data_IF_645142102984
#
_entry.id   IF_645142102984
#
_cell.length_a   1.000
_cell.length_b   1.000
_cell.length_c   1.000
_cell.angle_alpha   90.00
_cell.angle_beta   90.00
_cell.angle_gamma   90.00
#
_symmetry.space_group_name_H-M   'P 1'
#
loop_
_entity.id
_entity.type
_entity.pdbx_description
1 polymer ?
#
# COMPACT_ATOMS: atom_id res chain seq x y z
N UNK A 1 5.57 -25.74 -4.57
CA UNK A 1 4.86 -25.03 -3.57
C UNK A 1 5.17 -24.78 -2.14
N UNK A 2 5.34 -23.05 -2.04
CA UNK A 2 5.56 -23.08 -0.45
C UNK A 2 5.05 -24.05 0.59
N UNK A 3 6.20 -24.49 1.47
CA UNK A 3 5.94 -25.42 2.55
C UNK A 3 4.66 -24.67 3.61
N UNK A 4 3.42 -25.58 3.42
CA UNK A 4 2.10 -25.22 4.05
C UNK A 4 2.67 -24.27 5.72
N UNK A 5 3.45 -25.07 6.12
CA UNK A 5 3.86 -24.39 7.71
C UNK A 5 4.31 -22.78 7.42
N UNK A 6 5.08 -22.83 6.62
CA UNK A 6 5.49 -21.08 6.14
C UNK A 6 4.68 -20.38 6.15
N UNK A 7 3.76 -20.60 4.80
CA UNK A 7 2.32 -20.13 4.48
C UNK A 7 1.60 -19.49 5.82
N UNK A 8 1.72 -20.87 6.53
CA UNK A 8 0.60 -20.44 7.91
C UNK A 8 1.17 -19.39 9.31
N UNK A 9 2.88 -19.68 8.86
CA UNK A 9 3.63 -18.90 9.74
C UNK A 9 3.41 -17.15 9.31
N UNK A 10 3.45 -17.39 8.15
CA UNK A 10 3.45 -15.81 7.28
C UNK A 10 2.09 -14.99 7.71
N UNK A 11 1.26 -15.91 7.42
CA UNK A 11 -0.56 -15.42 7.83
C UNK A 11 -0.31 -14.05 9.10
N UNK A 12 0.35 -15.51 10.11
CA UNK A 12 0.01 -14.97 11.69
C UNK A 12 0.80 -14.08 11.86
N UNK A 13 2.14 -13.65 11.27
CA UNK A 13 2.84 -12.26 11.26
C UNK A 13 2.11 -11.39 10.80
N UNK A 14 1.36 -11.55 9.41
CA UNK A 14 0.42 -10.55 9.04
C UNK A 14 -0.60 -10.09 9.75
N UNK A 15 -1.38 -10.97 10.72
CA UNK A 15 -1.99 -10.43 11.57
C UNK A 15 -2.02 -10.13 12.54
N UNK A 16 -0.38 -10.27 12.95
CA UNK A 16 0.12 -9.76 14.45
C UNK A 16 0.41 -8.10 14.04
N UNK A 17 1.12 -8.10 12.65
CA UNK A 17 1.37 -7.10 12.49
C UNK A 17 -0.22 -5.84 12.38
N UNK A 18 -0.96 -6.32 11.19
CA UNK A 18 -2.63 -5.90 11.65
C UNK A 18 -3.07 -5.36 12.77
N UNK A 19 -3.10 -6.12 13.45
CA UNK A 19 -3.58 -6.09 15.25
C UNK A 19 -2.23 -5.23 15.71
N UNK A 20 -1.30 -5.20 15.78
CA UNK A 20 -0.30 -4.03 16.42
C UNK A 20 -0.65 -3.09 15.62
N UNK A 21 -0.54 -2.40 14.18
CA UNK A 21 -1.21 -1.44 13.47
C UNK A 21 -2.34 -0.48 13.60
N UNK A 22 -3.59 -1.79 14.61
CA UNK A 22 -4.61 -1.65 14.91
C UNK A 22 -4.80 -0.81 16.40
N UNK A 23 -3.73 -1.31 16.98
CA UNK A 23 -3.57 -0.67 18.67
C UNK A 23 -3.27 0.57 18.82
N UNK A 24 -1.81 0.79 18.04
CA UNK A 24 -1.22 1.69 17.66
C UNK A 24 -2.28 2.98 16.90
N UNK A 25 -3.01 2.84 16.32
CA UNK A 25 -4.43 3.66 15.85
C UNK A 25 -5.31 4.04 16.82
N UNK A 26 -5.53 2.84 17.80
CA UNK A 26 -6.39 3.57 19.02
C UNK A 26 -5.55 4.20 19.84
N UNK A 27 -4.34 3.56 20.20
CA UNK A 27 -3.69 4.29 21.33
C UNK A 27 -3.77 5.92 21.04
N UNK A 28 -3.23 6.09 19.80
CA UNK A 28 -3.03 7.37 19.68
C UNK A 28 -4.10 8.36 18.49
N UNK A 29 -5.17 7.71 18.98
CA UNK A 29 -6.41 8.18 19.10
C UNK A 29 -6.39 8.80 17.14
N UNK A 30 -6.23 7.79 16.14
CA UNK A 30 -6.34 8.01 14.68
C UNK A 30 -7.91 7.75 14.39
N UNK A 31 -8.14 8.71 13.18
CA UNK A 31 -9.11 8.81 12.78
C UNK A 31 -9.98 6.91 12.35
N UNK A 32 -10.95 6.30 12.04
CA UNK A 32 -11.44 5.84 11.66
C UNK A 32 -10.94 5.34 10.12
N UNK A 33 -10.80 6.18 9.63
CA UNK A 33 -10.68 6.66 7.84
C UNK A 33 -9.17 6.39 7.68
N UNK A 34 -8.28 6.78 8.67
CA UNK A 34 -6.76 6.21 8.79
C UNK A 34 -6.54 4.68 9.01
N UNK A 35 -7.24 4.10 9.26
CA UNK A 35 -7.07 2.50 9.48
C UNK A 35 -8.42 1.66 8.82
N UNK A 36 -8.54 1.48 7.82
CA UNK A 36 -10.29 0.41 7.58
C UNK A 36 -9.96 -0.64 7.61
N UNK A 37 -9.99 -1.64 8.00
CA UNK A 37 -10.18 -3.06 8.66
C UNK A 37 -11.35 -3.43 7.32
N UNK A 38 -11.27 -2.89 6.43
CA UNK A 38 -13.02 -2.92 5.21
C UNK A 38 -12.52 -4.26 3.89
N UNK A 39 -11.26 -5.33 4.83
CA UNK A 39 -10.40 -6.41 3.70
C UNK A 39 -10.19 -5.78 2.27
N UNK A 40 -9.79 -6.82 1.31
CA UNK A 40 -9.45 -6.45 -0.29
C UNK A 40 -10.06 -7.37 -1.50
N UNK A 41 -10.37 -6.85 -2.08
CA UNK A 41 -10.63 -7.60 -3.71
C UNK A 41 -9.12 -7.61 -4.39
N UNK A 42 -9.02 -9.15 -4.65
CA UNK A 42 -8.63 -9.28 -5.82
C UNK A 42 -9.61 -9.66 -7.08
N UNK A 43 -9.74 -8.36 -8.05
CA UNK A 43 -10.49 -8.49 -9.21
C UNK A 43 -9.96 -8.94 -10.49
N UNK A 44 -10.56 -9.50 -11.17
CA UNK A 44 -10.23 -10.18 -12.36
C UNK A 44 -11.01 -9.43 -13.42
N UNK A 45 -10.50 -8.92 -14.61
CA UNK A 45 -11.28 -8.39 -15.80
C UNK A 45 -11.47 -9.02 -16.83
N UNK A 46 -10.94 -10.45 -16.61
CA UNK A 46 -10.83 -11.82 -18.03
C UNK A 46 -10.48 -12.55 -17.34
N UNK A 47 -10.56 -13.51 -18.20
CA UNK A 47 -10.17 -15.05 -18.18
C UNK A 47 -9.20 -15.50 -17.17
N UNK A 48 -7.87 -14.95 -17.75
CA UNK A 48 -6.76 -15.24 -16.93
C UNK A 48 -6.78 -14.46 -15.43
N UNK A 49 -7.45 -13.55 -14.88
CA UNK A 49 -7.62 -13.68 -14.01
C UNK A 49 -8.83 -14.46 -13.05
N UNK A 50 -9.79 -14.40 -13.39
CA UNK A 50 -10.59 -15.11 -13.03
C UNK A 50 -9.69 -16.77 -12.07
N UNK A 51 -9.23 -17.24 -13.84
CA UNK A 51 -8.53 -18.36 -13.28
C UNK A 51 -7.26 -18.22 -12.40
N UNK A 52 -6.69 -17.07 -12.13
CA UNK A 52 -5.90 -16.88 -11.07
C UNK A 52 -6.79 -16.93 -9.62
N UNK A 53 -7.68 -16.07 -9.73
CA UNK A 53 -8.71 -16.07 -8.36
C UNK A 53 -9.28 -17.48 -7.98
N UNK A 54 -9.46 -18.00 -8.95
CA UNK A 54 -9.79 -19.40 -8.73
C UNK A 54 -8.84 -20.23 -7.97
N UNK A 55 -8.16 -20.54 -8.73
CA UNK A 55 -6.47 -21.34 -8.12
C UNK A 55 -6.45 -20.32 -6.42
N UNK A 56 -6.34 -19.26 -6.31
CA UNK A 56 -6.22 -18.82 -5.26
C UNK A 56 -7.39 -19.11 -4.01
N UNK A 57 -8.39 -18.67 -4.81
CA UNK A 57 -10.01 -19.46 -3.52
C UNK A 57 -9.20 -21.09 -3.34
N UNK A 58 -9.02 -21.67 -4.08
CA UNK A 58 -8.52 -23.16 -3.67
C UNK A 58 -7.45 -23.52 -2.69
N UNK A 59 -6.49 -22.55 -2.96
CA UNK A 59 -5.63 -22.71 -2.10
C UNK A 59 -5.86 -22.01 -0.75
N UNK A 60 -6.91 -20.59 -0.53
CA UNK A 60 -7.24 -20.56 0.59
C UNK A 60 -8.39 -21.35 1.56
N UNK A 61 -9.49 -21.93 0.73
CA UNK A 61 -9.99 -23.14 1.46
C UNK A 61 -9.21 -24.32 1.79
N UNK A 62 -7.89 -24.81 1.13
CA UNK A 62 -7.23 -26.02 1.82
C UNK A 62 -6.44 -25.40 2.75
N UNK A 63 -6.10 -23.90 3.17
CA UNK A 63 -5.47 -24.01 4.51
C UNK A 63 -6.51 -23.13 5.03
N UNK A 64 -8.19 -23.44 5.54
CA UNK A 64 -8.85 -22.68 6.38
C UNK A 64 -9.10 -21.63 6.07
N UNK A 65 -8.40 -20.54 4.95
CA UNK A 65 -8.74 -18.90 5.40
C UNK A 65 -10.34 -18.80 4.50
N UNK A 66 -10.82 -17.58 5.34
CA UNK A 66 -11.85 -16.71 4.91
C UNK A 66 -12.11 -16.33 3.57
N UNK A 67 -12.77 -16.48 2.75
CA UNK A 67 -12.89 -15.84 1.53
C UNK A 67 -14.35 -16.01 0.84
N UNK A 68 -14.66 -15.17 -0.07
CA UNK A 68 -15.45 -14.87 -0.88
C UNK A 68 -15.73 -14.92 -2.44
N UNK A 69 -15.80 -15.66 -2.89
CA UNK A 69 -15.78 -14.99 -4.84
C UNK A 69 -17.08 -14.30 -4.98
N UNK A 70 -16.49 -13.37 -5.80
CA UNK A 70 -17.40 -12.47 -5.98
C UNK A 70 -17.90 -12.50 -7.33
N UNK A 71 -19.16 -12.52 -7.91
CA UNK A 71 -19.74 -12.00 -9.52
C UNK A 71 -19.28 -10.87 -10.11
N UNK A 72 -19.50 -10.70 -11.41
CA UNK A 72 -19.43 -9.53 -12.08
C UNK A 72 -20.55 -8.83 -11.47
N UNK A 73 -21.82 -8.55 -11.23
CA UNK A 73 -22.76 -8.11 -10.63
C UNK A 73 -22.58 -7.53 -9.23
N UNK A 74 -21.87 -8.49 -8.76
CA UNK A 74 -21.35 -8.27 -6.92
C UNK A 74 -19.97 -7.09 -7.45
N UNK A 75 -18.90 -7.04 -8.37
CA UNK A 75 -18.30 -6.38 -8.49
C UNK A 75 -18.83 -5.04 -8.95
N UNK A 76 -19.91 -4.89 -10.03
CA UNK A 76 -20.38 -3.85 -10.18
C UNK A 76 -20.95 -3.20 -8.98
N UNK A 77 -21.97 -3.85 -8.20
CA UNK A 77 -22.54 -3.28 -7.17
C UNK A 77 -21.36 -2.72 -6.23
N UNK A 78 -20.55 -3.45 -5.86
CA UNK A 78 -19.51 -2.82 -4.99
C UNK A 78 -18.52 -1.66 -5.68
N UNK A 79 -18.37 -1.97 -6.94
CA UNK A 79 -17.09 -0.66 -7.71
C UNK A 79 -18.04 0.77 -8.38
N UNK A 80 -19.27 0.31 -8.81
CA UNK A 80 -20.03 1.01 -9.91
C UNK A 80 -19.46 0.93 -11.21
N UNK A 81 -18.61 -0.32 -11.71
CA UNK A 81 -18.36 -0.28 -12.92
C UNK A 81 -18.87 -1.89 -13.48
N UNK A 82 -18.98 -1.89 -14.46
CA UNK A 82 -18.65 -3.43 -15.28
C UNK A 82 -17.81 -4.00 -15.39
N UNK A 83 -16.49 -3.21 -15.87
CA UNK A 83 -15.20 -3.60 -15.94
C UNK A 83 -14.69 -4.68 -15.42
N UNK A 84 -15.24 -5.17 -14.33
CA UNK A 84 -14.95 -6.54 -13.66
C UNK A 84 -15.57 -7.41 -13.44
N UNK A 85 -15.40 -8.77 -14.36
CA UNK A 85 -16.00 -10.09 -15.04
C UNK A 85 -15.80 -11.01 -13.35
N UNK A 86 -14.93 -10.69 -12.51
CA UNK A 86 -15.18 -11.50 -11.04
C UNK A 86 -14.60 -10.92 -10.19
N UNK A 87 -14.41 -11.51 -8.84
CA UNK A 87 -13.97 -10.64 -7.81
C UNK A 87 -13.50 -11.98 -6.97
N UNK A 88 -12.21 -11.93 -5.63
CA UNK A 88 -12.27 -12.68 -4.50
C UNK A 88 -11.87 -11.83 -3.98
N UNK A 89 -12.51 -11.73 -2.36
CA UNK A 89 -12.40 -11.16 -1.27
C UNK A 89 -12.00 -11.87 -0.32
N UNK A 90 -10.87 -10.95 0.73
CA UNK A 90 -10.42 -12.08 1.59
C UNK A 90 -10.27 -10.63 2.82
N UNK A 91 -11.18 -10.85 4.08
CA UNK A 91 -11.52 -10.11 5.16
C UNK A 91 -10.16 -9.61 5.80
N UNK A 92 -8.99 -10.24 5.92
CA UNK A 92 -8.12 -10.33 6.53
C UNK A 92 -6.98 -9.19 5.99
N UNK A 93 -7.38 -8.03 5.18
CA UNK A 93 -6.82 -7.26 5.00
C UNK A 93 -7.88 -5.44 5.35
N UNK A 94 -6.07 -4.15 5.30
CA UNK A 94 -6.70 -3.13 5.84
C UNK A 94 -6.54 -2.27 4.82
N UNK A 95 -7.40 -1.30 4.61
CA UNK A 95 -7.27 0.10 3.94
C UNK A 95 -6.35 1.12 5.11
N UNK A 96 -5.05 1.41 4.81
CA UNK A 96 -4.49 2.39 4.94
C UNK A 96 -4.66 3.83 4.68
N UNK A 97 -4.49 4.66 4.58
CA UNK A 97 -4.16 5.84 4.66
C UNK A 97 -2.84 6.33 5.25
N UNK A 98 -1.41 6.31 4.55
CA UNK A 98 -0.23 6.13 5.00
C UNK A 98 0.37 7.44 5.43
N UNK A 99 0.14 8.35 5.25
CA UNK A 99 0.34 10.16 5.59
C UNK A 99 -0.10 10.18 6.72
N UNK A 100 -1.55 10.07 7.07
CA UNK A 100 -2.42 10.15 8.30
C UNK A 100 -1.53 9.34 9.37
N UNK A 101 -1.60 8.03 8.95
CA UNK A 101 -1.02 7.28 9.61
C UNK A 101 0.34 7.67 10.64
N UNK A 102 1.30 7.61 9.51
CA UNK A 102 2.68 8.01 9.98
C UNK A 102 2.73 9.08 10.68
N UNK A 103 1.91 10.27 10.04
CA UNK A 103 1.62 11.62 10.96
C UNK A 103 1.15 11.38 12.35
N UNK A 104 -0.31 10.41 12.68
CA UNK A 104 -0.74 10.36 13.53
C UNK A 104 0.24 9.62 14.61
N UNK A 105 0.81 8.68 13.81
CA UNK A 105 2.28 7.56 14.98
C UNK A 105 3.16 8.89 15.70
N UNK A 106 3.71 9.93 14.63
CA UNK A 106 4.81 10.51 15.14
C UNK A 106 4.26 11.19 16.21
N UNK A 107 3.32 12.25 15.77
CA UNK A 107 2.72 12.82 17.05
C UNK A 107 2.00 12.02 18.42
N UNK A 108 1.98 11.11 18.43
CA UNK A 108 1.65 10.16 19.50
C UNK A 108 2.77 10.31 20.28
N UNK A 109 4.14 9.52 19.17
CA UNK A 109 4.89 8.89 19.49
C UNK A 109 6.21 10.37 20.19
N UNK A 110 5.81 11.34 19.99
CA UNK A 110 6.73 12.69 20.02
C UNK A 110 6.75 12.89 21.82
N UNK A 111 6.06 12.19 22.03
CA UNK A 111 5.63 12.81 24.19
C UNK A 111 7.07 11.34 24.68
N UNK A 112 7.42 10.46 24.14
CA UNK A 112 8.27 9.34 24.41
C UNK A 112 9.16 9.04 24.15
N UNK A 113 9.72 9.67 22.35
CA UNK A 113 10.83 9.79 21.51
C UNK A 113 11.27 11.13 21.18
N UNK A 114 12.58 11.41 20.86
CA UNK A 114 12.64 12.77 20.09
C UNK A 114 12.48 12.25 18.80
N UNK A 115 11.89 13.35 17.79
CA UNK A 115 11.47 12.98 16.55
C UNK A 115 12.33 14.21 15.75
N UNK A 116 13.32 14.27 15.02
CA UNK A 116 13.92 15.24 14.16
C UNK A 116 13.79 15.01 12.63
N UNK A 117 12.38 16.54 12.38
CA UNK A 117 11.84 16.40 10.70
C UNK A 117 12.73 17.17 10.22
N UNK A 118 12.95 16.98 8.80
CA UNK A 118 14.19 17.68 7.88
C UNK A 118 15.44 17.26 8.53
N UNK A 119 15.90 16.29 8.63
CA UNK A 119 17.06 15.88 9.46
C UNK A 119 17.98 14.94 8.74
N UNK A 120 17.97 14.97 7.26
CA UNK A 120 18.50 14.03 6.74
C UNK A 120 20.09 13.09 7.07
N UNK A 121 19.88 12.04 7.24
CA UNK A 121 21.40 11.68 7.51
C UNK A 121 21.95 11.09 6.32
N UNK A 122 23.45 12.22 6.92
CA UNK A 122 24.08 12.39 5.47
C UNK A 122 25.52 11.16 5.73
N UNK A 123 25.75 10.89 6.79
CA UNK A 123 26.87 9.89 7.08
C UNK A 123 26.48 9.17 8.21
N UNK A 124 26.72 7.63 8.27
CA UNK A 124 26.73 6.95 9.69
C UNK A 124 27.98 6.26 9.82
N UNK A 125 28.81 6.15 10.70
CA UNK A 125 29.87 6.02 11.24
C UNK A 125 29.75 5.23 12.14
N UNK A 126 30.33 3.59 12.21
CA UNK A 126 30.36 3.45 14.37
C UNK A 126 31.82 3.65 14.32
N UNK A 127 31.90 4.19 16.17
CA UNK A 127 33.35 4.48 16.58
C UNK A 127 33.02 3.59 17.41
N UNK A 128 34.31 2.48 17.92
CA UNK A 128 34.08 1.48 18.81
C UNK A 128 32.92 0.64 19.07
N UNK A 129 32.46 1.20 20.43
CA UNK A 129 30.26 0.56 20.27
C UNK A 129 29.47 1.41 20.00
N UNK A 130 29.66 2.54 19.72
CA UNK A 130 28.82 3.71 19.22
C UNK A 130 28.84 3.74 17.66
N UNK A 131 27.63 3.80 17.14
CA UNK A 131 27.08 4.43 16.14
C UNK A 131 27.09 6.19 16.31
N UNK A 132 27.80 6.76 15.29
CA UNK A 132 27.14 8.17 14.94
C UNK A 132 26.58 8.16 13.76
N UNK A 133 25.04 8.87 13.82
CA UNK A 133 24.45 9.49 12.61
C UNK A 133 24.46 11.24 12.77
N UNK A 134 25.10 11.57 11.72
CA UNK A 134 25.47 13.03 11.44
C UNK A 134 24.18 13.58 9.95
N UNK A 135 23.70 14.83 10.27
CA UNK A 135 22.80 15.39 9.83
C UNK A 135 23.91 16.87 9.07
N UNK A 136 23.16 17.85 8.59
CA UNK A 136 23.31 19.15 7.77
C UNK A 136 23.53 19.61 9.62
N UNK A 137 22.57 19.30 10.77
CA UNK A 137 22.63 20.47 11.62
C UNK A 137 23.08 20.02 13.18
N UNK A 138 23.54 18.64 12.93
CA UNK A 138 24.51 17.86 13.85
C UNK A 138 24.62 16.56 13.53
N UNK A 139 24.78 16.20 15.22
CA UNK A 139 25.12 14.39 15.11
C UNK A 139 23.92 13.73 16.26
N UNK A 140 24.09 12.36 16.32
CA UNK A 140 23.25 12.20 17.16
C UNK A 140 24.58 10.65 17.61
N UNK A 141 24.52 10.28 18.67
CA UNK A 141 25.37 8.95 19.09
C UNK A 141 24.58 8.15 19.70
N UNK A 142 24.33 6.78 19.32
CA UNK A 142 23.94 5.63 19.88
C UNK A 142 24.27 4.15 19.89
N UNK A 143 24.17 3.32 20.87
CA UNK A 143 24.78 1.96 20.85
C UNK A 143 24.08 1.44 19.74
N UNK A 144 23.08 1.70 19.35
CA UNK A 144 22.20 0.54 18.79
C UNK A 144 21.35 2.11 17.52
N UNK A 145 21.85 1.42 16.39
CA UNK A 145 20.74 2.23 15.83
C UNK A 145 19.85 1.15 14.39
N UNK A 146 18.65 1.16 14.63
CA UNK A 146 17.42 0.72 13.25
C UNK A 146 18.08 1.48 12.05
N UNK A 147 18.10 1.13 10.95
CA UNK A 147 17.81 1.66 9.27
C UNK A 147 16.48 1.11 9.01
N UNK A 148 15.47 1.77 9.01
CA UNK A 148 14.00 2.00 8.46
C UNK A 148 14.06 2.93 7.02
N UNK A 149 15.31 2.68 6.42
CA UNK A 149 15.57 3.80 5.38
C UNK A 149 14.83 3.24 3.97
N UNK A 150 13.90 1.95 3.51
CA UNK A 150 13.99 0.99 2.80
C UNK A 150 15.02 1.03 1.64
N UNK A 151 14.57 1.11 0.59
CA UNK A 151 15.75 0.90 -0.94
C UNK A 151 16.93 1.81 -0.60
N UNK A 152 16.84 2.72 0.65
CA UNK A 152 18.22 4.19 0.84
C UNK A 152 18.59 3.08 1.59
N UNK A 153 18.58 2.19 2.13
CA UNK A 153 19.58 1.06 2.48
C UNK A 153 20.88 1.09 2.30
N UNK A 154 21.16 0.73 1.12
CA UNK A 154 22.00 0.70 0.08
C UNK A 154 23.67 2.05 0.09
N UNK A 155 22.49 3.20 0.07
CA UNK A 155 23.72 4.54 0.66
C UNK A 155 24.35 4.57 1.87
N UNK A 156 24.37 3.05 3.01
CA UNK A 156 24.72 3.28 4.21
C UNK A 156 25.57 2.20 3.59
N UNK A 157 25.94 1.62 2.70
CA UNK A 157 26.66 0.29 2.28
C UNK A 157 26.36 -0.76 2.71
N UNK A 158 25.14 -1.15 2.98
CA UNK A 158 24.42 -2.68 3.08
C UNK A 158 23.59 -2.85 1.82
N UNK A 159 23.35 -3.93 1.62
CA UNK A 159 22.73 -4.74 0.64
C UNK A 159 23.32 -4.09 -0.79
N UNK A 160 24.25 -3.94 -1.11
CA UNK A 160 24.99 -3.39 -2.54
C UNK A 160 24.91 -3.87 -3.37
N UNK A 161 23.62 -3.71 -4.50
CA UNK A 161 23.73 -4.65 -5.65
C UNK A 161 23.08 -5.71 -5.14
N UNK A 162 22.12 -5.71 -3.99
CA UNK A 162 20.97 -6.88 -3.82
C UNK A 162 19.42 -6.30 -3.61
N UNK A 163 19.52 -5.25 -4.00
CA UNK A 163 17.94 -4.13 -4.15
C UNK A 163 17.61 -4.16 -5.67
N UNK A 164 16.81 -4.70 -6.20
CA UNK A 164 16.17 -4.03 -7.58
C UNK A 164 14.75 -3.01 -7.31
N UNK A 165 15.44 -1.82 -7.51
CA UNK A 165 14.24 -0.75 -6.95
C UNK A 165 13.37 -0.48 -8.40
N UNK A 166 12.23 -0.60 -7.85
CA UNK A 166 10.90 -0.17 -8.84
C UNK A 166 9.94 0.23 -8.71
N UNK A 167 10.15 1.79 -9.41
CA UNK A 167 9.22 2.63 -9.51
C UNK A 167 7.70 2.58 -9.43
N UNK A 168 7.12 2.70 -9.08
CA UNK A 168 5.25 2.53 -9.48
C UNK A 168 4.36 3.60 -9.29
N UNK A 169 3.46 4.06 -10.21
CA UNK A 169 3.09 5.50 -10.21
C UNK A 169 1.48 5.29 -10.15
N UNK A 170 1.30 6.64 -9.73
CA UNK A 170 -0.36 6.57 -9.09
C UNK A 170 -0.71 7.88 -9.31
N UNK A 171 -2.21 8.16 -9.53
CA UNK A 171 -2.89 9.13 -9.90
C UNK A 171 -4.17 9.07 -9.41
N UNK A 172 -4.34 10.35 -8.86
CA UNK A 172 -5.71 10.23 -7.74
C UNK A 172 -6.52 11.41 -8.53
N UNK A 173 -7.91 11.43 -8.60
CA UNK A 173 -8.68 12.17 -9.12
C UNK A 173 -8.93 13.32 -8.34
N UNK A 174 -9.68 14.69 -9.06
CA UNK A 174 -9.77 15.41 -8.20
C UNK A 174 -10.95 15.01 -7.12
N UNK A 175 -11.64 15.68 -6.06
CA UNK A 175 -12.52 15.32 -5.29
C UNK A 175 -13.92 15.51 -5.42
N UNK A 176 -15.00 14.56 -5.88
CA UNK A 176 -16.43 14.61 -6.41
C UNK A 176 -17.56 14.15 -5.31
N UNK A 177 -18.37 14.56 -5.44
CA UNK A 177 -19.52 14.23 -4.47
C UNK A 177 -20.11 12.94 -5.45
N UNK A 178 -20.65 12.30 -4.56
CA UNK A 178 -21.90 11.27 -5.02
C UNK A 178 -22.42 11.78 -6.31
N UNK A 179 -23.18 12.53 -5.97
CA UNK A 179 -24.24 12.66 -7.10
C UNK A 179 -23.47 13.45 -8.07
N UNK A 180 -22.28 13.49 -8.46
CA UNK A 180 -21.72 14.29 -10.21
C UNK A 180 -21.75 13.73 -10.61
N UNK A 181 -21.84 12.38 -11.23
CA UNK A 181 -21.72 11.53 -12.15
C UNK A 181 -23.36 10.64 -12.39
N UNK A 182 -24.55 11.40 -11.54
CA UNK A 182 -25.41 10.76 -12.03
C UNK A 182 -26.00 9.30 -12.25
N UNK A 183 -25.09 8.89 -11.65
CA UNK A 183 -25.03 6.86 -11.28
C UNK A 183 -23.95 6.59 -9.72
N UNK A 184 -24.37 5.24 -9.71
CA UNK A 184 -24.14 4.91 -8.82
C UNK A 184 -22.78 4.50 -8.43
N UNK A 185 -21.86 5.38 -8.26
CA UNK A 185 -20.09 5.06 -7.96
C UNK A 185 -19.96 3.76 -6.90
N UNK A 186 -20.46 3.11 -7.39
CA UNK A 186 -20.37 1.85 -6.01
C UNK A 186 -20.27 2.02 -4.24
N UNK A 187 -19.60 1.02 -3.65
CA UNK A 187 -19.40 1.36 -2.22
C UNK A 187 -19.16 3.00 -1.95
N UNK A 188 -19.19 3.19 -0.81
CA UNK A 188 -18.39 4.53 -0.14
C UNK A 188 -17.07 4.65 -0.18
N UNK A 189 -16.58 3.38 -0.04
CA UNK A 189 -14.99 3.20 -0.52
C UNK A 189 -14.69 1.35 -0.29
N UNK A 190 -14.06 1.36 -1.27
CA UNK A 190 -13.37 0.22 -1.81
C UNK A 190 -12.17 0.18 -2.46
N UNK A 191 -11.15 -1.18 -2.34
CA UNK A 191 -10.02 -1.44 -2.61
C UNK A 191 -9.89 -2.91 -3.58
N UNK A 192 -9.39 -2.38 -4.82
CA UNK A 192 -9.03 -3.53 -5.70
C UNK A 192 -8.04 -3.33 -6.05
N UNK A 193 -7.05 -5.22 -5.78
CA UNK A 193 -5.67 -5.01 -6.64
C UNK A 193 -6.62 -6.11 -7.67
N UNK A 194 -5.14 -6.01 -8.81
CA UNK A 194 -5.21 -6.90 -9.96
C UNK A 194 -5.55 -8.63 -9.54
N UNK A 195 -6.10 -9.23 -9.91
CA UNK A 195 -5.70 -10.66 -9.67
C UNK A 195 -4.78 -11.48 -11.10
N UNK A 196 -4.64 -10.49 -11.83
CA UNK A 196 -3.33 -10.88 -12.86
C UNK A 196 -2.16 -9.55 -12.61
N UNK A 197 -1.01 -10.00 -12.03
CA UNK A 197 -0.33 -9.21 -10.95
C UNK A 197 0.20 -8.04 -11.81
N UNK A 198 0.08 -7.75 -13.09
CA UNK A 198 0.54 -6.67 -13.79
C UNK A 198 -0.12 -5.54 -14.09
N UNK A 199 -1.84 -6.07 -13.38
CA UNK A 199 -2.89 -5.18 -13.71
C UNK A 199 -3.10 -3.70 -12.78
N UNK A 200 -4.01 -3.00 -12.73
CA UNK A 200 -4.27 -1.83 -12.24
C UNK A 200 -4.76 -2.12 -10.43
N UNK A 201 -3.94 -1.18 -9.89
CA UNK A 201 -4.35 -1.17 -8.23
C UNK A 201 -5.28 0.03 -8.00
N UNK A 202 -6.85 -0.18 -7.65
CA UNK A 202 -7.76 0.84 -7.75
C UNK A 202 -8.47 0.73 -6.40
N UNK A 203 -8.48 2.39 -5.62
CA UNK A 203 -9.27 2.33 -4.47
C UNK A 203 -9.91 3.89 -4.27
N UNK A 204 -11.29 3.50 -4.16
CA UNK A 204 -12.24 5.06 -3.87
C UNK A 204 -11.96 5.02 -2.18
N UNK A 205 -11.16 6.07 -2.16
CA UNK A 205 -11.15 7.04 -0.91
C UNK A 205 -12.16 8.08 -0.10
N UNK A 206 -12.45 8.24 0.82
CA UNK A 206 -13.26 9.67 1.09
C UNK A 206 -12.25 9.95 2.22
N UNK A 207 -12.42 11.47 1.86
CA UNK A 207 -11.56 12.89 2.40
C UNK A 207 -12.52 14.03 2.47
N UNK A 208 -12.87 13.74 3.74
CA UNK A 208 -13.57 15.28 3.97
C UNK A 208 -15.14 15.11 3.48
N UNK A 209 -15.56 14.33 3.24
CA UNK A 209 -16.99 13.75 3.04
C UNK A 209 -16.98 13.63 1.19
N UNK A 210 -16.24 14.26 0.71
CA UNK A 210 -15.74 13.78 -0.59
C UNK A 210 -15.00 12.51 -1.03
N UNK A 211 -15.52 11.99 -2.45
CA UNK A 211 -14.78 10.88 -2.84
C UNK A 211 -13.62 10.99 -4.13
N UNK A 212 -12.96 10.50 -3.75
CA UNK A 212 -11.49 10.02 -4.46
C UNK A 212 -11.41 8.90 -5.29
N UNK A 213 -10.91 8.67 -6.73
CA UNK A 213 -10.07 7.59 -7.12
C UNK A 213 -8.74 7.40 -7.16
N UNK A 214 -7.85 6.61 -6.48
CA UNK A 214 -6.32 6.07 -6.75
C UNK A 214 -6.23 5.09 -7.24
N UNK A 215 -5.55 5.54 -8.37
CA UNK A 215 -5.34 4.10 -9.70
C UNK A 215 -3.43 4.10 -9.59
N UNK A 216 -3.09 2.87 -9.38
CA UNK A 216 -1.92 2.52 -8.68
C UNK A 216 -1.75 1.42 -10.64
N UNK A 217 -0.91 1.76 -12.01
CA UNK A 217 -0.53 1.55 -12.26
C UNK A 217 0.61 1.71 -13.13
N UNK A 218 1.87 0.46 -13.91
CA UNK A 218 2.58 0.87 -14.46
C UNK A 218 4.01 0.65 -13.18
N UNK A 219 4.93 0.38 -13.98
CA UNK A 219 6.07 0.35 -13.02
C UNK A 219 7.42 0.66 -13.62
N UNK A 220 8.46 0.79 -13.73
CA UNK A 220 9.67 1.11 -14.20
C UNK A 220 10.77 0.76 -13.06
N UNK A 221 11.83 0.09 -13.81
CA UNK A 221 13.52 -0.08 -13.24
C UNK A 221 13.94 1.29 -13.62
N UNK A 222 14.50 1.99 -12.42
CA UNK A 222 15.62 2.76 -12.66
C UNK A 222 16.87 2.67 -11.69
N UNK A 223 18.28 2.20 -12.04
CA UNK A 223 19.41 1.97 -11.26
C UNK A 223 19.58 3.06 -10.84
N UNK A 224 19.17 4.60 -11.22
CA UNK A 224 20.12 5.87 -10.77
C UNK A 224 18.91 6.55 -9.82
N UNK A 225 17.99 6.16 -8.98
CA UNK A 225 16.89 6.07 -7.85
C UNK A 225 16.28 7.64 -8.51
N UNK A 226 16.26 7.80 -10.07
CA UNK A 226 15.80 8.78 -10.46
C UNK A 226 14.71 8.64 -11.55
N UNK A 227 13.43 9.20 -11.54
CA UNK A 227 12.75 9.33 -12.84
C UNK A 227 12.44 10.82 -13.15
N UNK A 228 12.48 10.77 -14.62
CA UNK A 228 12.76 12.00 -15.63
C UNK A 228 10.91 12.73 -15.07
N UNK A 229 11.05 14.06 -15.07
CA UNK A 229 9.37 14.54 -15.44
C UNK A 229 8.65 14.20 -16.54
N UNK A 230 9.50 14.50 -17.58
CA UNK A 230 8.77 13.51 -19.07
C UNK A 230 8.08 12.48 -19.15
N UNK A 231 8.85 11.40 -17.95
CA UNK A 231 8.30 9.99 -18.00
C UNK A 231 7.13 9.88 -16.82
N UNK A 232 7.17 10.26 -15.86
CA UNK A 232 5.93 10.91 -15.07
C UNK A 232 4.53 11.34 -15.84
N UNK A 233 4.70 12.57 -16.58
CA UNK A 233 4.18 12.96 -17.39
C UNK A 233 3.47 12.41 -18.75
N UNK A 234 4.46 11.66 -19.01
CA UNK A 234 3.91 10.35 -20.29
C UNK A 234 3.38 9.63 -19.24
N UNK A 235 3.63 8.63 -18.16
CA UNK A 235 2.73 7.82 -17.66
C UNK A 235 1.22 8.65 -16.95
N UNK A 236 1.25 9.73 -16.59
CA UNK A 236 0.33 9.71 -15.88
C UNK A 236 -0.98 10.17 -16.92
N UNK A 237 -0.65 10.37 -18.73
CA UNK A 237 -1.87 10.86 -19.50
C UNK A 237 -2.11 9.45 -20.29
N UNK A 238 -1.20 8.34 -19.90
CA UNK A 238 -1.75 6.86 -20.15
C UNK A 238 -2.47 6.15 -19.09
N UNK A 239 -2.53 6.72 -18.05
CA UNK A 239 -3.31 6.70 -17.04
C UNK A 239 -4.90 6.97 -16.97
N UNK A 240 -4.65 8.35 -17.39
CA UNK A 240 -5.86 9.30 -17.88
C UNK A 240 -6.49 7.98 -19.23
N UNK A 241 -6.22 7.51 -20.22
CA UNK A 241 -6.26 7.53 -21.48
C UNK A 241 -7.65 5.90 -20.66
N UNK A 242 -6.35 5.54 -19.94
CA UNK A 242 -6.80 3.84 -19.99
C UNK A 242 -7.99 3.94 -18.88
N UNK A 243 -8.22 4.75 -17.98
CA UNK A 243 -9.52 5.34 -17.36
C UNK A 243 -10.69 6.10 -17.77
N UNK A 244 -10.45 6.25 -19.35
CA UNK A 244 -11.65 6.77 -20.10
C UNK A 244 -12.29 6.84 -20.76
N UNK A 245 -11.41 4.95 -21.07
CA UNK A 245 -12.26 3.85 -22.17
C UNK A 245 -12.99 2.75 -21.19
#
# INVERSE_FOLDING_TARGET
>A
MADEKITRTEIRHNRLAIRFAAQAAAEYGLSPATFDPSGKVNAAAGERGLTLNDNYSRSLTAIGEDHTVLDAKQMEEMTGSSYYRGGLFTPGAVLIQPADYVRGLAGGLSRAVSIYEQSPVLELSKQNRTWKAKSCRGSVSAPKVILGVNGHIQSFGHFEGRLMQIFTYASMTAAFSRDRFGRDTGAERWAVLPADPMGATIRKIMVNGMSRIVVRTRFTYDPSLQVSENRVKGIARDQRRSLSA
#
